data_IF_484131019227
#
_entry.id   IF_484131019227
#
_cell.length_a   1.000
_cell.length_b   1.000
_cell.length_c   1.000
_cell.angle_alpha   90.00
_cell.angle_beta   90.00
_cell.angle_gamma   90.00
#
_symmetry.space_group_name_H-M   'P 1'
#
loop_
_entity.id
_entity.type
_entity.pdbx_description
1 polymer ?
#
# COMPACT_ATOMS: atom_id res chain seq x y z
N UNK A 1 9.77 7.98 11.02
CA UNK A 1 8.68 7.62 9.89
C UNK A 1 9.73 7.27 9.06
N UNK A 2 9.79 6.26 8.13
CA UNK A 2 10.46 5.64 6.78
C UNK A 2 10.13 5.80 5.44
N UNK A 3 10.47 6.88 5.10
CA UNK A 3 10.54 6.20 3.02
C UNK A 3 10.79 5.58 2.38
N UNK A 4 9.56 4.97 1.61
CA UNK A 4 10.49 3.28 1.09
C UNK A 4 9.32 3.46 -0.09
N UNK A 5 9.97 3.06 -1.68
CA UNK A 5 9.21 3.05 -2.69
C UNK A 5 7.95 2.41 -2.25
N UNK A 6 6.85 2.88 -2.90
CA UNK A 6 5.22 1.91 -2.75
C UNK A 6 5.21 0.08 -3.05
N UNK A 7 6.39 0.00 -4.14
CA UNK A 7 6.44 -1.26 -5.01
C UNK A 7 7.50 -2.24 -4.12
N UNK A 8 7.81 -1.80 -3.13
CA UNK A 8 8.50 -2.70 -1.92
C UNK A 8 7.66 -2.96 -1.12
N UNK A 9 6.69 -2.25 -1.06
CA UNK A 9 5.30 -2.83 -0.10
C UNK A 9 4.52 -3.61 -0.62
N UNK A 10 3.67 -3.21 -2.16
CA UNK A 10 3.13 -3.49 -2.61
C UNK A 10 3.52 -4.49 -4.05
N UNK A 11 3.37 -5.65 -4.49
CA UNK A 11 3.59 -6.36 -5.87
C UNK A 11 2.00 -5.75 -6.62
N UNK A 12 2.60 -5.37 -8.23
CA UNK A 12 1.63 -5.70 -8.96
C UNK A 12 1.65 -6.96 -9.72
N UNK A 13 0.87 -7.17 -9.69
CA UNK A 13 0.52 -8.47 -10.43
C UNK A 13 0.26 -8.42 -11.76
N UNK A 14 0.65 -9.46 -12.70
CA UNK A 14 0.45 -9.61 -13.94
C UNK A 14 -1.26 -9.25 -14.69
N UNK A 15 -2.06 -9.65 -14.18
CA UNK A 15 -3.66 -9.20 -14.12
C UNK A 15 -3.88 -7.72 -13.34
N UNK A 16 -2.97 -6.88 -13.05
CA UNK A 16 -2.95 -5.51 -12.81
C UNK A 16 -3.50 -5.39 -11.23
N UNK A 17 -3.71 -6.07 -10.39
CA UNK A 17 -3.89 -5.53 -9.29
C UNK A 17 -2.90 -6.07 -8.30
N UNK A 18 -2.94 -5.35 -7.22
CA UNK A 18 -2.16 -5.29 -6.12
C UNK A 18 -1.90 -6.30 -5.25
N UNK A 19 -0.95 -6.20 -4.25
CA UNK A 19 -1.00 -7.09 -3.29
C UNK A 19 -0.26 -6.70 -2.17
N UNK A 20 -0.61 -6.49 -1.11
CA UNK A 20 0.29 -6.07 0.70
C UNK A 20 1.35 -7.14 0.20
N UNK A 21 2.73 -7.11 -0.11
CA UNK A 21 3.73 -8.23 0.64
C UNK A 21 3.91 -8.22 2.25
N UNK A 22 3.00 -7.60 2.88
CA UNK A 22 3.31 -7.56 4.60
C UNK A 22 1.68 -6.74 5.03
N UNK A 23 1.53 -6.94 6.34
CA UNK A 23 0.19 -6.56 6.92
C UNK A 23 0.78 -5.24 6.94
N UNK A 24 -0.10 -4.46 6.33
CA UNK A 24 -0.45 -2.58 5.98
C UNK A 24 -1.76 -2.25 6.57
N UNK A 25 -1.49 -0.94 7.12
CA UNK A 25 -2.75 -0.28 7.46
C UNK A 25 -2.56 1.19 6.82
N UNK A 26 -3.67 1.13 6.06
CA UNK A 26 -4.07 2.66 5.14
C UNK A 26 -5.02 3.27 5.46
N UNK A 27 -4.81 4.42 6.29
CA UNK A 27 -6.56 4.84 6.48
C UNK A 27 -7.10 4.37 7.46
N UNK A 28 -7.81 3.82 7.77
CA UNK A 28 -8.96 2.92 8.12
C UNK A 28 -8.96 1.66 8.21
N UNK A 29 -8.13 0.84 6.82
CA UNK A 29 -8.52 -0.09 6.41
C UNK A 29 -6.87 -0.85 6.37
N UNK A 30 -7.03 -2.22 7.58
CA UNK A 30 -5.88 -3.17 7.39
C UNK A 30 -6.23 -4.02 6.91
N UNK A 31 -4.65 -4.34 5.95
CA UNK A 31 -4.72 -5.32 4.68
C UNK A 31 -3.33 -6.22 4.63
N UNK A 32 -2.99 -7.21 3.85
CA UNK A 32 -1.75 -8.02 4.04
C UNK A 32 -1.80 -9.06 3.19
N UNK A 33 -0.82 -9.86 2.69
CA UNK A 33 -0.76 -10.86 2.07
C UNK A 33 -1.87 -11.49 1.31
N UNK A 34 -2.27 -12.01 0.43
CA UNK A 34 -3.37 -12.71 0.03
C UNK A 34 -4.94 -11.88 -0.53
N UNK A 35 -4.45 -10.40 -0.06
CA UNK A 35 -5.60 -9.17 -0.37
C UNK A 35 -5.06 -8.92 -1.53
N UNK A 36 -6.29 -9.24 -2.45
CA UNK A 36 -5.75 -8.34 -3.89
C UNK A 36 -6.53 -6.70 -4.12
N UNK A 37 -6.09 -5.67 -4.66
CA UNK A 37 -6.84 -4.86 -4.50
C UNK A 37 -6.60 -4.07 -6.57
N UNK A 38 -7.67 -4.00 -6.98
CA UNK A 38 -7.70 -3.59 -8.58
C UNK A 38 -7.52 -2.15 -8.71
N UNK A 39 -7.61 -1.95 -10.05
CA UNK A 39 -7.06 -0.45 -10.16
C UNK A 39 -8.27 0.78 -9.63
N UNK A 40 -9.48 0.59 -9.10
CA UNK A 40 -10.23 1.42 -8.33
C UNK A 40 -10.66 0.79 -7.46
N UNK A 41 -9.46 0.55 -6.65
CA UNK A 41 -9.56 0.61 -5.21
C UNK A 41 -9.48 1.97 -4.40
N UNK A 42 -10.05 2.63 -4.30
CA UNK A 42 -9.43 3.83 -3.45
C UNK A 42 -8.95 3.89 -1.69
N UNK A 43 -8.41 4.83 -1.42
CA UNK A 43 -8.08 4.63 0.22
C UNK A 43 -8.00 6.01 0.53
N UNK A 44 -9.44 6.53 0.54
CA UNK A 44 -10.03 7.94 0.78
C UNK A 44 -10.05 8.74 -0.82
N UNK A 45 -9.33 10.04 -0.72
CA UNK A 45 -9.18 10.36 -1.95
C UNK A 45 -8.18 9.81 -3.25
N UNK A 46 -7.36 8.77 -2.87
CA UNK A 46 -6.06 8.32 -3.52
C UNK A 46 -6.71 7.02 -4.03
N UNK A 47 -6.20 6.62 -5.22
CA UNK A 47 -6.16 5.55 -5.87
C UNK A 47 -5.04 4.68 -6.11
N UNK A 48 -5.25 3.33 -5.28
CA UNK A 48 -4.16 2.58 -5.29
C UNK A 48 -3.00 2.46 -6.81
N UNK A 49 -3.76 2.68 -7.84
CA UNK A 49 -3.15 2.54 -9.19
C UNK A 49 -2.13 3.95 -9.53
N UNK A 50 -2.49 4.79 -9.15
CA UNK A 50 -1.66 6.04 -9.36
C UNK A 50 -0.49 6.43 -8.10
N UNK A 51 -0.27 5.62 -7.42
CA UNK A 51 0.89 5.29 -6.16
C UNK A 51 2.56 4.34 -6.68
N UNK A 52 1.33 3.65 -8.38
CA UNK A 52 2.45 2.52 -8.69
C UNK A 52 3.80 3.68 -8.95
N UNK A 53 5.12 3.84 -8.32
CA UNK A 53 6.06 4.15 -8.95
C UNK A 53 6.41 5.80 -7.79
N UNK A 54 5.50 6.00 -6.72
CA UNK A 54 5.45 7.20 -5.93
C UNK A 54 6.32 6.38 -4.86
N UNK A 55 6.82 7.25 -4.01
CA UNK A 55 7.00 7.19 -2.42
C UNK A 55 6.08 6.95 -1.18
N UNK A 56 6.37 5.64 -0.35
CA UNK A 56 4.94 5.85 0.72
C UNK A 56 6.01 6.35 1.83
N UNK A 57 5.36 7.14 2.98
CA UNK A 57 6.14 7.57 4.63
C UNK A 57 5.29 6.47 5.47
N UNK A 58 5.88 6.08 6.04
CA UNK A 58 5.09 5.28 6.84
C UNK A 58 6.18 4.61 8.29
N UNK A 59 4.93 4.14 9.36
CA UNK A 59 5.50 3.88 10.67
C UNK A 59 5.44 2.51 10.94
N UNK A 60 6.45 1.83 11.48
CA UNK A 60 6.48 0.10 11.85
C UNK A 60 5.57 0.29 13.43
N UNK A 61 4.18 -0.01 13.38
CA UNK A 61 3.31 -1.01 14.57
C UNK A 61 3.22 -1.53 14.15
N UNK A 62 4.45 -2.51 15.23
CA UNK A 62 4.43 -4.07 16.04
C UNK A 62 4.58 -4.97 14.67
N UNK A 63 3.81 -5.67 13.90
CA UNK A 63 3.79 -6.42 12.82
C UNK A 63 3.19 -5.76 11.70
N UNK A 64 2.99 -4.36 11.61
CA UNK A 64 2.24 -4.05 10.68
C UNK A 64 2.72 -2.29 10.30
N UNK A 65 3.12 -2.42 9.45
CA UNK A 65 3.47 -0.77 8.48
C UNK A 65 2.24 -0.30 8.34
N UNK A 66 2.15 1.16 9.02
CA UNK A 66 0.88 2.14 8.93
C UNK A 66 1.52 3.30 8.13
N UNK A 67 0.96 3.03 6.98
CA UNK A 67 1.36 4.03 6.18
C UNK A 67 0.38 5.49 6.04
N UNK A 68 1.17 6.61 5.96
CA UNK A 68 0.51 7.52 6.72
C UNK A 68 0.12 9.21 5.50
N UNK A 69 1.55 8.80 4.80
CA UNK A 69 1.48 9.73 3.70
C UNK A 69 1.80 9.39 1.91
N UNK A 70 1.95 9.61 1.21
CA UNK A 70 2.17 9.40 -0.38
C UNK A 70 2.93 10.46 -1.16
N UNK A 71 4.10 10.04 -1.90
CA UNK A 71 4.59 11.53 -2.12
C UNK A 71 5.40 11.27 -3.93
#
# INVERSE_FOLDING_TARGET
MAKMAFNMVFTKHPNGTYEPSRKVKLGKELSGPGKYFSHSNYFGPINIADLSGCEIEAVEEGDTLVIKEFS
#
